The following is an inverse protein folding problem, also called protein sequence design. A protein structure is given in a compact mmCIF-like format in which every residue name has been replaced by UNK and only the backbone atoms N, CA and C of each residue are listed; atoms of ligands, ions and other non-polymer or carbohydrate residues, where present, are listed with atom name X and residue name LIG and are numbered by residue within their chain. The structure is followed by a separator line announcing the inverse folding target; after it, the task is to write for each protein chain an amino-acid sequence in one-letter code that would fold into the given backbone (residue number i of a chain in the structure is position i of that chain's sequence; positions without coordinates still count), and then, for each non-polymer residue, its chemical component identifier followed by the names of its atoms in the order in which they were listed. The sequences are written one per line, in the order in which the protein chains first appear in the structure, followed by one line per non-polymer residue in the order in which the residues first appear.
data_IF_212055938352
#
_entry.id   IF_212055938352
#
_cell.length_a   1.000
_cell.length_b   1.000
_cell.length_c   1.000
_cell.angle_alpha   90.00
_cell.angle_beta   90.00
_cell.angle_gamma   90.00
#
_symmetry.space_group_name_H-M   'P 1'
#
loop_
_entity.id
_entity.type
_entity.pdbx_description
1 polymer ?
#
# COMPACT_ATOMS: atom_id res chain seq x y z
N UNK A 1 -13.14 19.47 -74.44
CA UNK A 1 -13.40 18.65 -73.62
C UNK A 1 -11.97 18.46 -72.58
N UNK A 2 -12.03 18.94 -71.33
CA UNK A 2 -11.09 19.45 -70.52
C UNK A 2 -10.71 17.78 -69.46
N UNK A 3 -9.81 17.21 -69.51
CA UNK A 3 -9.76 15.86 -68.69
C UNK A 3 -9.67 15.98 -67.17
N UNK A 4 -10.31 16.00 -66.09
CA UNK A 4 -10.14 16.40 -64.68
C UNK A 4 -8.95 15.34 -64.81
N UNK A 5 -8.61 16.36 -63.83
CA UNK A 5 -7.68 15.60 -62.75
C UNK A 5 -7.71 15.11 -61.70
N UNK A 6 -7.85 13.99 -60.97
CA UNK A 6 -7.98 13.06 -60.33
C UNK A 6 -7.01 13.77 -59.43
N UNK A 7 -8.04 14.22 -58.07
CA UNK A 7 -7.06 14.70 -56.46
C UNK A 7 -6.91 13.35 -55.79
N UNK A 8 -6.06 12.82 -55.86
CA UNK A 8 -5.59 11.95 -55.01
C UNK A 8 -5.07 12.39 -53.37
N UNK A 9 -6.48 12.50 -52.62
CA UNK A 9 -6.59 13.03 -51.16
C UNK A 9 -5.91 11.75 -50.43
N UNK A 10 -4.57 12.43 -50.39
CA UNK A 10 -3.55 11.11 -49.13
C UNK A 10 -3.85 11.53 -48.34
N UNK A 11 -4.89 11.16 -47.50
CA UNK A 11 -5.45 10.92 -46.07
C UNK A 11 -4.04 10.44 -45.35
N UNK A 12 -3.22 11.21 -44.69
CA UNK A 12 -2.29 10.35 -43.33
C UNK A 12 -2.89 9.86 -42.97
N UNK A 13 -2.25 8.44 -43.59
CA UNK A 13 -2.49 7.26 -43.08
C UNK A 13 -2.55 6.90 -41.78
N UNK A 14 -3.10 6.74 -40.43
CA UNK A 14 -2.86 6.44 -39.24
C UNK A 14 -1.94 5.33 -38.99
N UNK A 15 -0.87 4.87 -39.07
CA UNK A 15 -0.19 4.29 -38.97
C UNK A 15 1.28 4.37 -38.03
N UNK A 16 0.92 3.40 -37.14
CA UNK A 16 1.78 3.62 -35.76
C UNK A 16 1.29 2.77 -34.20
N UNK A 17 1.87 2.41 -33.55
CA UNK A 17 1.91 1.72 -32.59
C UNK A 17 0.54 3.33 -31.61
N UNK A 18 0.75 4.44 -31.97
CA UNK A 18 -0.06 5.72 -31.08
C UNK A 18 -1.62 5.92 -31.85
N UNK A 19 -1.51 5.18 -33.25
CA UNK A 19 -2.93 4.86 -34.17
C UNK A 19 -3.76 3.64 -33.86
N UNK A 20 -3.31 2.91 -32.82
CA UNK A 20 -4.13 2.11 -32.53
C UNK A 20 -5.09 2.02 -31.60
N UNK A 21 -5.66 1.34 -31.27
CA UNK A 21 -7.25 1.20 -30.40
C UNK A 21 -6.27 1.10 -28.93
N UNK A 22 -6.63 1.55 -27.88
CA UNK A 22 -6.03 1.38 -26.47
C UNK A 22 -6.04 0.09 -25.86
N UNK A 23 -6.65 -0.58 -26.20
CA UNK A 23 -6.98 -2.26 -25.74
C UNK A 23 -5.49 -2.90 -26.11
N UNK A 24 -5.59 -2.40 -27.75
CA UNK A 24 -4.79 -2.93 -28.70
C UNK A 24 -3.48 -2.85 -28.20
N UNK A 25 -3.01 -1.66 -27.71
CA UNK A 25 -1.93 -0.72 -27.02
C UNK A 25 -1.46 -1.57 -25.97
N UNK A 26 -2.41 -1.68 -25.21
CA UNK A 26 -2.13 -2.25 -23.90
C UNK A 26 -2.09 -4.00 -23.94
N UNK A 27 -2.27 -4.83 -24.87
CA UNK A 27 -1.94 -5.82 -24.95
C UNK A 27 -0.81 -6.00 -26.09
N UNK A 28 -0.40 -5.04 -26.85
CA UNK A 28 0.97 -5.49 -27.22
C UNK A 28 1.85 -5.32 -26.38
N UNK A 29 1.71 -4.20 -25.70
CA UNK A 29 2.89 -3.43 -24.75
C UNK A 29 2.74 -4.27 -23.63
N UNK A 30 1.97 -5.14 -23.05
CA UNK A 30 1.64 -6.32 -22.00
C UNK A 30 2.20 -7.61 -22.57
N UNK A 31 2.58 -7.62 -23.30
CA UNK A 31 3.03 -8.90 -24.41
C UNK A 31 4.74 -8.38 -24.69
N UNK A 32 4.69 -7.63 -24.68
CA UNK A 32 6.49 -7.06 -25.23
C UNK A 32 7.04 -7.27 -23.67
N UNK A 33 6.69 -7.20 -22.39
CA UNK A 33 6.96 -6.98 -21.20
C UNK A 33 6.89 -8.49 -21.21
N UNK A 34 6.28 -9.34 -21.28
CA UNK A 34 6.00 -10.94 -20.69
C UNK A 34 7.48 -11.21 -21.95
N UNK A 35 7.13 -10.97 -23.16
CA UNK A 35 8.47 -11.74 -24.12
C UNK A 35 9.74 -11.30 -23.68
N UNK A 36 10.16 -9.89 -23.30
CA UNK A 36 11.29 -9.55 -22.71
C UNK A 36 11.96 -10.31 -21.53
N UNK A 37 11.11 -10.66 -20.35
CA UNK A 37 11.38 -11.16 -19.33
C UNK A 37 11.22 -12.83 -19.81
N UNK A 38 10.54 -13.46 -20.16
CA UNK A 38 10.63 -15.09 -21.03
C UNK A 38 11.98 -15.29 -21.37
N UNK A 39 12.48 -14.23 -22.41
CA UNK A 39 13.63 -13.80 -23.43
C UNK A 39 14.93 -13.76 -22.45
N UNK A 40 14.78 -13.37 -21.12
CA UNK A 40 15.55 -13.42 -20.62
C UNK A 40 16.60 -11.98 -21.02
N UNK A 41 16.04 -11.22 -22.01
CA UNK A 41 16.53 -9.87 -22.48
C UNK A 41 16.45 -8.51 -21.15
N UNK A 42 15.50 -8.76 -20.06
CA UNK A 42 15.59 -8.16 -18.76
C UNK A 42 16.38 -7.91 -17.86
N UNK A 43 17.29 -7.23 -17.54
CA UNK A 43 17.83 -7.38 -16.86
C UNK A 43 17.25 -7.81 -15.01
N UNK A 44 17.74 -9.16 -14.75
CA UNK A 44 17.15 -9.76 -13.30
C UNK A 44 17.93 -8.67 -12.42
N UNK A 45 17.20 -8.03 -11.93
CA UNK A 45 17.29 -7.48 -10.38
C UNK A 45 17.88 -8.83 -9.42
N UNK A 46 19.04 -8.23 -8.38
CA UNK A 46 19.01 -9.58 -7.47
C UNK A 46 18.36 -8.54 -6.41
N UNK A 47 17.85 -9.36 -5.41
CA UNK A 47 17.44 -8.80 -4.46
C UNK A 47 17.92 -7.59 -3.47
N UNK A 48 18.94 -7.60 -3.25
CA UNK A 48 19.98 -6.64 -3.02
C UNK A 48 20.12 -5.41 -3.95
N UNK A 49 20.26 -5.68 -5.32
CA UNK A 49 20.23 -4.34 -6.48
C UNK A 49 18.87 -3.76 -6.16
N UNK A 50 17.64 -4.56 -6.26
CA UNK A 50 16.46 -4.30 -5.93
C UNK A 50 16.55 -3.13 -4.93
N UNK A 51 16.87 -3.89 -3.55
CA UNK A 51 17.00 -2.92 -2.33
C UNK A 51 17.56 -1.25 -2.88
N UNK A 52 18.94 -1.57 -3.33
CA UNK A 52 20.24 -0.39 -3.30
C UNK A 52 18.99 0.42 -4.73
N UNK A 53 18.72 0.05 -5.45
CA UNK A 53 17.95 0.91 -6.83
C UNK A 53 16.50 1.45 -6.17
N UNK A 54 16.09 0.89 -5.44
CA UNK A 54 14.63 1.32 -4.47
C UNK A 54 15.14 2.37 -3.24
N UNK A 55 16.33 1.95 -2.45
CA UNK A 55 17.05 2.83 -1.91
C UNK A 55 16.88 4.30 -2.50
N UNK A 56 18.37 4.33 -3.59
CA UNK A 56 18.63 5.48 -4.21
C UNK A 56 17.63 6.27 -4.92
N UNK A 57 16.41 5.56 -5.66
CA UNK A 57 15.75 6.45 -6.28
C UNK A 57 14.36 6.91 -5.26
N UNK A 58 14.33 6.57 -4.10
CA UNK A 58 13.40 7.40 -3.15
C UNK A 58 14.71 8.29 -2.83
N UNK A 59 15.86 8.24 -2.32
CA UNK A 59 17.01 9.59 -2.03
C UNK A 59 16.64 11.01 -2.80
N UNK A 60 17.18 10.03 -4.64
CA UNK A 60 16.79 11.11 -5.20
C UNK A 60 15.35 11.60 -5.54
N UNK A 61 14.20 10.84 -5.19
CA UNK A 61 13.06 11.58 -5.13
C UNK A 61 13.17 12.71 -4.24
N UNK A 62 13.31 12.36 -2.97
CA UNK A 62 13.35 13.62 -1.85
C UNK A 62 14.25 14.55 -1.80
N UNK A 63 15.72 14.50 -2.67
CA UNK A 63 16.69 15.50 -3.10
C UNK A 63 15.57 16.50 -4.36
N UNK A 64 15.48 16.00 -4.85
CA UNK A 64 14.66 16.38 -6.34
C UNK A 64 12.74 16.98 -5.73
N UNK A 65 12.60 16.93 -4.67
CA UNK A 65 11.67 17.34 -4.14
C UNK A 65 10.16 16.63 -4.83
N UNK A 66 10.13 15.93 -5.78
CA UNK A 66 9.47 14.81 -6.32
C UNK A 66 8.83 13.29 -5.58
N UNK A 67 9.50 13.34 -3.99
CA UNK A 67 9.01 12.62 -2.75
C UNK A 67 7.33 13.45 -2.43
N UNK A 68 7.01 12.92 -2.59
CA UNK A 68 5.57 13.21 -1.54
C UNK A 68 5.70 12.79 -0.22
N UNK A 69 5.56 13.91 0.42
CA UNK A 69 5.91 13.93 1.80
C UNK A 69 4.91 13.97 2.22
N UNK A 70 4.54 12.55 3.12
CA UNK A 70 3.41 12.05 3.80
C UNK A 70 3.36 12.95 4.85
N UNK A 71 2.27 13.59 5.71
CA UNK A 71 1.79 14.11 6.91
C UNK A 71 1.76 12.75 7.86
N UNK A 72 2.05 12.82 9.08
CA UNK A 72 1.78 11.85 9.94
C UNK A 72 0.77 11.02 10.16
N UNK A 73 -0.29 11.83 9.72
CA UNK A 73 -2.27 11.47 9.45
C UNK A 73 -2.02 10.54 8.54
N UNK A 74 -1.97 10.80 7.30
CA UNK A 74 -1.63 10.08 5.88
C UNK A 74 -0.89 8.85 6.17
N UNK A 75 0.15 8.89 7.00
CA UNK A 75 1.17 7.47 7.13
C UNK A 75 0.65 6.81 7.34
N UNK A 76 -0.37 7.31 8.56
CA UNK A 76 -1.06 6.35 9.92
C UNK A 76 -2.49 6.22 9.08
N UNK A 77 -3.02 6.77 8.17
CA UNK A 77 -4.10 5.91 7.22
C UNK A 77 -3.60 5.12 5.85
N UNK A 78 -2.51 5.03 6.03
CA UNK A 78 -1.98 4.25 4.61
C UNK A 78 -1.92 3.11 5.32
N UNK A 79 -1.01 3.06 6.06
CA UNK A 79 -0.62 2.00 6.99
C UNK A 79 -2.27 1.23 7.48
N UNK A 80 -2.91 1.51 7.86
CA UNK A 80 -4.27 1.18 8.75
C UNK A 80 -4.93 0.54 7.21
N UNK A 81 -4.91 0.95 5.92
CA UNK A 81 -5.19 0.96 4.92
C UNK A 81 -4.72 -0.29 4.32
N UNK A 82 -3.40 -0.37 3.98
CA UNK A 82 -2.65 -1.48 4.09
C UNK A 82 -2.69 -2.68 4.71
N UNK A 83 -3.05 -3.03 6.16
CA UNK A 83 -3.02 -3.51 6.94
C UNK A 83 -4.32 -3.93 6.72
N UNK A 84 -5.27 -3.39 6.79
CA UNK A 84 -6.69 -3.80 6.67
C UNK A 84 -7.09 -4.72 4.85
N UNK A 85 -6.08 -4.37 4.19
CA UNK A 85 -6.13 -4.96 2.32
C UNK A 85 -5.55 -6.23 3.09
N UNK A 86 -4.43 -6.58 3.86
CA UNK A 86 -3.55 -7.71 3.76
C UNK A 86 -3.88 -8.73 4.64
N UNK A 87 -4.88 -8.15 5.68
CA UNK A 87 -6.06 -9.12 6.11
C UNK A 87 -7.36 -9.38 5.57
N UNK A 88 -7.87 -8.76 4.56
CA UNK A 88 -8.85 -8.80 3.72
C UNK A 88 -8.31 -10.19 2.45
N UNK A 89 -6.92 -10.10 2.09
CA UNK A 89 -6.42 -10.66 1.25
C UNK A 89 -5.89 -12.21 1.73
N UNK A 90 -5.72 -12.35 3.21
CA UNK A 90 -5.50 -13.34 3.92
C UNK A 90 -4.05 -13.40 3.85
N UNK A 91 -3.08 -12.64 3.38
CA UNK A 91 -1.81 -12.20 3.39
C UNK A 91 -1.09 -11.72 4.73
N UNK A 92 -2.32 -11.10 5.77
CA UNK A 92 -1.56 -11.06 7.18
C UNK A 92 -1.51 -12.04 7.78
N UNK A 93 -0.03 -11.99 8.58
CA UNK A 93 -0.03 -13.13 9.55
C UNK A 93 -0.84 -13.15 10.72
N UNK A 94 -1.59 -14.23 11.10
CA UNK A 94 -2.38 -14.59 12.42
C UNK A 94 -1.31 -14.32 13.35
N UNK A 95 -1.17 -13.60 14.11
CA UNK A 95 -0.67 -13.64 15.57
C UNK A 95 -1.73 -14.50 16.57
N UNK A 96 -1.16 -15.61 17.25
CA UNK A 96 -1.59 -16.06 18.58
C UNK A 96 -1.59 -14.80 19.54
N UNK A 97 -2.22 -15.24 20.60
CA UNK A 97 -2.14 -13.97 21.92
C UNK A 97 -0.77 -13.70 22.38
N UNK A 98 -0.08 -15.03 22.27
CA UNK A 98 1.10 -15.48 22.33
C UNK A 98 2.48 -14.68 22.14
N UNK A 99 2.27 -15.27 20.91
CA UNK A 99 3.26 -14.20 19.36
C UNK A 99 2.85 -12.77 20.05
N UNK A 100 1.73 -12.30 20.11
CA UNK A 100 1.25 -10.94 19.55
C UNK A 100 2.04 -10.22 21.24
N UNK A 101 2.19 -10.89 22.30
CA UNK A 101 2.95 -10.95 23.89
C UNK A 101 4.37 -10.69 23.61
N UNK A 102 4.93 -11.60 22.86
CA UNK A 102 6.34 -11.57 23.16
C UNK A 102 7.03 -10.73 22.04
N UNK A 103 6.01 -10.35 20.79
CA UNK A 103 6.02 -9.20 19.57
C UNK A 103 6.09 -7.79 20.28
N UNK A 104 5.32 -7.78 21.19
CA UNK A 104 4.90 -6.49 21.79
C UNK A 104 6.14 -6.25 23.32
N UNK A 105 6.44 -7.19 23.75
CA UNK A 105 7.66 -7.40 24.81
C UNK A 105 9.23 -6.71 23.76
N UNK A 106 9.35 -7.65 22.94
CA UNK A 106 10.61 -7.34 21.73
C UNK A 106 10.52 -5.92 21.50
N UNK A 107 9.32 -5.61 20.92
CA UNK A 107 9.44 -4.17 20.23
C UNK A 107 9.66 -3.26 21.37
N UNK A 108 9.17 -3.35 22.44
CA UNK A 108 9.26 -2.46 23.79
C UNK A 108 10.81 -2.11 24.10
N UNK A 109 11.11 -3.77 24.10
CA UNK A 109 12.54 -3.86 24.50
C UNK A 109 13.68 -3.25 23.52
N UNK A 110 13.38 -3.10 22.08
CA UNK A 110 14.16 -2.77 21.21
C UNK A 110 14.06 -1.29 21.48
N UNK A 111 12.62 -0.55 21.78
CA UNK A 111 12.34 0.82 21.69
C UNK A 111 13.04 1.48 23.15
N UNK A 112 13.50 0.88 23.82
CA UNK A 112 14.09 1.11 24.95
C UNK A 112 15.41 1.52 24.55
N UNK A 113 16.11 0.66 24.02
CA UNK A 113 17.95 0.05 24.16
C UNK A 113 17.91 1.25 22.68
N UNK A 114 16.71 1.48 22.08
CA UNK A 114 17.27 2.83 20.92
C UNK A 114 16.90 3.61 21.38
N UNK A 115 16.51 4.01 22.92
CA UNK A 115 16.14 5.72 23.45
C UNK A 115 14.62 6.12 22.59
N UNK A 116 13.91 5.62 21.73
CA UNK A 116 12.64 6.22 21.40
C UNK A 116 11.70 5.89 21.90
N UNK A 117 11.89 4.99 23.41
CA UNK A 117 10.95 4.98 23.83
C UNK A 117 10.32 6.27 25.03
N UNK A 118 9.51 5.80 25.31
CA UNK A 118 9.07 7.07 26.06
C UNK A 118 9.16 6.85 27.81
N UNK A 119 9.68 7.37 28.47
CA UNK A 119 9.90 7.43 29.83
C UNK A 119 8.07 6.73 30.13
N UNK A 120 7.81 5.56 30.41
CA UNK A 120 6.35 5.50 30.96
C UNK A 120 6.26 5.54 32.65
N UNK A 121 5.36 5.79 33.15
CA UNK A 121 5.01 5.84 34.23
C UNK A 121 4.22 3.95 34.65
N UNK A 122 4.33 3.13 35.14
CA UNK A 122 3.79 1.95 35.45
C UNK A 122 2.28 2.25 35.38
N UNK A 123 1.31 3.63 35.35
CA UNK A 123 0.44 3.46 35.41
C UNK A 123 0.05 4.05 33.84
N UNK A 124 0.83 4.49 33.68
CA UNK A 124 0.58 5.26 31.85
C UNK A 124 0.61 3.76 30.95
N UNK A 125 1.69 2.93 31.48
CA UNK A 125 2.05 2.07 30.67
C UNK A 125 1.10 0.69 30.83
N UNK A 126 0.22 0.82 31.66
CA UNK A 126 -0.52 0.10 31.95
C UNK A 126 -1.98 0.49 30.78
N UNK A 127 -2.08 1.70 31.27
CA UNK A 127 -3.22 2.90 31.01
C UNK A 127 -3.17 2.05 28.77
N UNK A 128 -1.96 2.43 28.85
CA UNK A 128 -1.61 2.49 26.94
C UNK A 128 -2.01 0.89 26.65
N UNK A 129 -1.25 0.00 27.61
CA UNK A 129 -1.79 -1.60 27.24
C UNK A 129 -3.25 -1.47 26.96
N UNK A 130 -3.99 -1.44 27.70
CA UNK A 130 -5.34 -1.38 28.12
C UNK A 130 -6.27 -0.44 26.42
N UNK A 131 -5.59 0.59 25.99
CA UNK A 131 -5.77 1.42 24.93
C UNK A 131 -5.81 0.67 23.72
N UNK A 132 -4.43 0.46 23.94
CA UNK A 132 -3.93 -0.56 22.87
C UNK A 132 -4.89 -1.93 22.35
N UNK A 133 -4.93 -2.76 23.39
CA UNK A 133 -5.39 -4.35 23.30
C UNK A 133 -7.29 -4.05 23.22
N UNK A 134 -7.52 -2.69 23.17
CA UNK A 134 -9.25 -2.38 22.96
C UNK A 134 -9.24 -2.08 21.37
N UNK A 135 -7.85 -1.56 20.64
CA UNK A 135 -8.02 -1.23 19.46
C UNK A 135 -8.14 -2.66 18.22
N UNK A 136 -7.56 -3.81 18.96
CA UNK A 136 -7.30 -5.25 18.38
C UNK A 136 -8.83 -6.37 19.09
N UNK A 137 -9.60 -5.71 19.19
CA UNK A 137 -10.85 -6.46 20.05
C UNK A 137 -12.14 -5.77 19.88
N UNK A 138 -12.09 -5.00 18.67
CA UNK A 138 -13.37 -4.01 18.82
C UNK A 138 -14.48 -4.64 17.56
N UNK A 139 -14.34 -5.82 17.24
CA UNK A 139 -15.37 -5.95 16.49
C UNK A 139 -16.42 -6.63 17.02
N UNK A 140 -17.69 -6.30 17.38
CA UNK A 140 -19.16 -6.82 17.53
C UNK A 140 -19.36 -7.27 19.08
N UNK A 141 -19.92 -6.64 19.30
CA UNK A 141 -21.42 -6.33 20.12
C UNK A 141 -22.05 -4.86 20.69
N UNK A 142 -22.95 -4.67 19.94
CA UNK A 142 -23.80 -3.87 20.50
C UNK A 142 -24.78 -4.56 21.83
N UNK A 143 -24.78 -4.16 22.76
CA UNK A 143 -25.33 -4.83 24.49
C UNK A 143 -26.46 -3.64 24.02
N UNK A 144 -27.44 -4.18 23.01
CA UNK A 144 -28.95 -3.52 23.39
C UNK A 144 -29.25 -4.13 25.32
N UNK A 145 -29.34 -2.64 26.12
CA UNK A 145 -29.30 -2.57 27.39
C UNK A 145 -30.84 -2.54 27.56
N UNK A 146 -31.98 -3.19 27.33
CA UNK A 146 -33.51 -3.09 27.26
C UNK A 146 -33.89 -2.60 28.62
N UNK A 147 -33.93 -1.85 29.41
CA UNK A 147 -34.62 -1.75 30.75
C UNK A 147 -35.76 -1.08 30.54
N UNK A 148 -36.89 -2.32 30.63
CA UNK A 148 -38.35 -1.88 31.37
C UNK A 148 -38.48 -1.20 32.46
N UNK A 149 -40.00 -0.77 32.57
CA UNK A 149 -40.33 -0.81 33.83
C UNK A 149 -40.50 1.05 34.15
N UNK A 150 -41.31 2.11 34.03
CA UNK A 150 -41.78 3.07 34.59
C UNK A 150 -43.38 3.22 35.06
N UNK A 151 -43.91 2.10 35.80
CA UNK A 151 -45.22 2.26 36.10
C UNK A 151 -45.35 2.96 37.25
N UNK A 152 -45.92 4.08 37.32
CA UNK A 152 -46.68 5.10 38.37
C UNK A 152 -47.54 5.57 38.09
N UNK A 153 -48.14 5.34 39.69
CA UNK A 153 -50.01 5.48 39.86
C UNK A 153 -50.54 6.98 39.39
#
# INVERSE_FOLDING_TARGET
MPRQREETGQGKSARGFASMDEEKQRAIASKGGHASHEKGTAHEFTPEEAREAGRKGGQVAHERGTAHEFTSEEAREAGRKGGQVAHQKGTAHEFTSEEAREAGRKGGKAAHEKGTAHEFTSEEAREAGRKGGKASHGGGREEEGGEGEGRAH
#
